data_IF_806531380829
#
_entry.id   IF_806531380829
#
_cell.length_a   1.000
_cell.length_b   1.000
_cell.length_c   1.000
_cell.angle_alpha   90.00
_cell.angle_beta   90.00
_cell.angle_gamma   90.00
#
_symmetry.space_group_name_H-M   'P 1'
#
loop_
_entity.id
_entity.type
_entity.pdbx_description
1 polymer ?
#
# COMPACT_ATOMS: atom_id res chain seq x y z
N UNK A 1 -0.66 14.91 25.26
CA UNK A 1 -1.88 15.32 24.48
C UNK A 1 -2.78 16.09 25.60
N UNK A 2 -2.33 16.61 26.64
CA UNK A 2 -3.10 17.62 27.23
C UNK A 2 -3.02 19.02 26.51
N UNK A 3 -4.52 20.02 26.63
CA UNK A 3 -4.74 20.86 25.89
C UNK A 3 -4.96 20.73 24.25
N UNK A 4 -4.27 19.73 23.92
CA UNK A 4 -4.90 19.33 22.15
C UNK A 4 -6.78 19.11 21.93
N UNK A 5 -7.34 19.77 21.27
CA UNK A 5 -8.59 19.62 20.92
C UNK A 5 -9.01 18.47 20.19
N UNK A 6 -8.06 18.28 18.99
CA UNK A 6 -8.23 17.03 18.05
C UNK A 6 -6.85 15.80 18.28
N UNK A 7 -7.25 14.80 18.00
CA UNK A 7 -6.24 13.95 17.79
C UNK A 7 -6.30 12.96 16.51
N UNK A 8 -5.16 12.97 15.22
CA UNK A 8 -5.28 12.33 14.16
C UNK A 8 -4.94 11.22 14.55
N UNK A 9 -5.79 10.12 14.52
CA UNK A 9 -5.43 8.94 14.65
C UNK A 9 -6.50 7.70 14.30
N UNK A 10 -5.83 6.47 13.67
CA UNK A 10 -6.81 5.72 13.38
C UNK A 10 -6.89 4.52 13.89
N UNK A 11 -8.30 4.05 14.25
CA UNK A 11 -8.62 2.70 15.40
C UNK A 11 -8.71 1.60 14.10
N UNK A 12 -7.98 0.43 14.81
CA UNK A 12 -8.35 -0.70 14.12
C UNK A 12 -7.45 -1.66 13.37
N UNK A 13 -6.17 -0.66 13.65
CA UNK A 13 -4.73 -1.42 13.37
C UNK A 13 -4.09 -2.06 13.79
N UNK A 14 -3.96 -1.87 14.90
CA UNK A 14 -3.26 -1.96 15.97
C UNK A 14 -4.08 -2.02 17.40
N UNK A 15 -4.71 -3.23 18.09
CA UNK A 15 -5.17 -3.49 19.18
C UNK A 15 -4.96 -2.74 20.57
N UNK A 16 -3.26 -3.22 20.44
CA UNK A 16 -2.53 -3.03 21.82
C UNK A 16 -2.21 -1.19 21.76
N UNK A 17 -1.94 -0.58 20.37
CA UNK A 17 -1.97 1.35 20.42
C UNK A 17 -3.78 1.48 20.48
N UNK A 18 -4.35 0.68 20.20
CA UNK A 18 -5.58 1.70 20.45
C UNK A 18 -6.00 1.26 21.81
N UNK A 19 -5.66 0.45 22.71
CA UNK A 19 -5.57 -0.01 24.60
C UNK A 19 -5.17 1.11 24.56
N UNK A 20 -4.05 1.38 24.53
CA UNK A 20 -3.03 2.20 25.10
C UNK A 20 -3.58 3.68 24.61
N UNK A 21 -4.28 4.44 23.57
CA UNK A 21 -4.32 5.82 23.19
C UNK A 21 -6.13 5.92 23.93
N UNK A 22 -6.98 4.56 23.93
CA UNK A 22 -8.28 4.54 24.72
C UNK A 22 -7.60 4.85 26.48
N UNK A 23 -6.88 4.53 26.67
CA UNK A 23 -6.09 4.73 28.28
C UNK A 23 -5.71 5.62 28.45
N UNK A 24 -4.62 6.41 28.09
CA UNK A 24 -4.90 8.13 28.06
C UNK A 24 -5.73 9.02 27.89
N UNK A 25 -6.44 9.07 27.19
CA UNK A 25 -7.69 9.81 26.76
C UNK A 25 -9.00 9.76 27.96
N UNK A 26 -8.77 8.31 28.71
CA UNK A 26 -9.71 8.16 29.82
C UNK A 26 -8.95 8.72 31.40
N UNK A 27 -7.94 8.81 31.21
CA UNK A 27 -6.84 9.36 32.43
C UNK A 27 -6.97 10.90 32.35
N UNK A 28 -6.78 11.26 31.04
CA UNK A 28 -7.33 13.01 30.89
C UNK A 28 -8.51 13.53 31.47
N UNK A 29 -9.56 12.89 30.88
CA UNK A 29 -10.89 12.72 31.20
C UNK A 29 -11.15 13.01 32.84
N UNK A 30 -10.57 11.84 33.31
CA UNK A 30 -10.33 11.96 34.78
C UNK A 30 -9.78 13.16 35.51
N UNK A 31 -8.46 13.76 34.90
CA UNK A 31 -8.22 14.62 35.62
C UNK A 31 -9.02 16.74 35.23
N UNK A 32 -10.47 16.10 34.39
CA UNK A 32 -11.20 17.60 33.66
C UNK A 32 -11.60 18.44 35.41
N UNK A 33 -11.83 17.92 36.12
CA UNK A 33 -11.73 19.16 37.32
C UNK A 33 -10.95 19.42 37.80
N UNK A 34 -9.36 19.51 37.54
CA UNK A 34 -8.33 19.65 38.16
C UNK A 34 -7.81 20.71 36.37
N UNK A 35 -8.99 21.14 35.68
CA UNK A 35 -8.29 22.10 34.35
C UNK A 35 -7.93 21.24 33.42
N UNK A 36 -7.37 19.90 33.22
CA UNK A 36 -6.92 19.30 32.05
C UNK A 36 -7.66 18.91 30.59
N UNK A 37 -7.86 19.65 29.91
CA UNK A 37 -8.37 19.30 28.80
C UNK A 37 -8.05 17.86 28.04
N UNK A 38 -8.48 17.21 28.29
CA UNK A 38 -8.98 15.97 27.04
C UNK A 38 -9.45 16.21 25.71
N UNK A 39 -8.85 15.50 24.82
CA UNK A 39 -9.18 15.67 23.52
C UNK A 39 -10.69 15.04 23.04
N UNK A 40 -11.25 16.12 22.25
CA UNK A 40 -12.96 16.12 22.21
C UNK A 40 -12.74 15.04 20.40
N UNK A 41 -12.26 15.46 19.45
CA UNK A 41 -12.00 14.80 18.25
C UNK A 41 -11.17 13.98 18.02
N UNK A 42 -11.47 13.01 16.85
CA UNK A 42 -10.39 12.03 16.90
C UNK A 42 -10.95 11.56 15.13
N UNK A 43 -9.69 12.26 14.50
CA UNK A 43 -9.38 12.23 12.94
C UNK A 43 -9.12 10.77 12.49
N UNK A 44 -9.93 10.34 11.60
CA UNK A 44 -9.62 9.17 10.79
C UNK A 44 -8.31 10.18 9.94
N UNK A 45 -6.51 9.82 9.55
CA UNK A 45 -6.32 10.25 8.61
C UNK A 45 -6.49 9.77 7.04
N UNK A 46 -7.01 8.53 6.96
CA UNK A 46 -7.30 7.52 6.11
C UNK A 46 -8.11 9.05 4.59
N UNK A 47 -8.73 9.67 4.95
CA UNK A 47 -9.25 10.76 4.26
C UNK A 47 -8.44 11.62 3.39
N UNK A 48 -7.42 12.29 4.19
CA UNK A 48 -6.17 12.76 3.59
C UNK A 48 -5.51 12.28 2.71
N UNK A 49 -5.08 11.23 3.65
CA UNK A 49 -4.11 10.48 2.95
C UNK A 49 -4.70 9.53 1.58
N UNK A 50 -5.86 9.82 1.22
CA UNK A 50 -6.45 9.55 -0.36
C UNK A 50 -6.33 10.74 -0.96
N UNK A 51 -6.48 11.70 -0.83
CA UNK A 51 -6.69 13.15 -1.69
C UNK A 51 -5.26 12.99 -1.59
N UNK A 52 -4.47 13.28 -1.18
CA UNK A 52 -2.83 13.80 -1.24
C UNK A 52 -2.36 12.38 -2.04
N UNK A 53 -3.00 11.66 -1.95
CA UNK A 53 -2.32 10.12 -3.45
C UNK A 53 -3.16 10.12 -4.64
N UNK A 54 -4.28 10.56 -4.63
CA UNK A 54 -4.75 11.52 -5.91
C UNK A 54 -4.05 11.56 -6.99
N UNK A 55 -3.70 12.51 -6.71
CA UNK A 55 -2.70 13.33 -7.71
C UNK A 55 -0.98 13.31 -7.20
N UNK A 56 -0.68 12.53 -8.70
CA UNK A 56 1.08 12.26 -8.14
C UNK A 56 1.85 13.31 -8.68
N UNK A 57 2.82 13.33 -7.95
CA UNK A 57 4.35 14.06 -8.50
C UNK A 57 4.89 13.90 -9.53
N UNK A 58 5.64 14.42 -10.29
CA UNK A 58 6.33 14.42 -11.17
C UNK A 58 7.74 12.89 -10.72
N UNK A 59 7.95 12.83 -10.06
CA UNK A 59 8.82 12.07 -9.07
C UNK A 59 8.20 10.33 -9.22
N UNK A 60 6.74 10.56 -8.55
CA UNK A 60 5.90 9.93 -8.49
C UNK A 60 5.29 9.05 -10.29
N UNK A 61 5.27 10.00 -10.83
CA UNK A 61 5.09 9.67 -12.32
C UNK A 61 6.02 9.31 -13.16
N UNK A 62 7.31 9.58 -12.48
CA UNK A 62 8.71 8.86 -12.89
C UNK A 62 8.64 7.65 -12.83
N UNK A 63 8.14 7.13 -11.70
CA UNK A 63 8.48 5.48 -11.13
C UNK A 63 7.61 4.92 -12.06
N UNK A 64 6.40 5.32 -11.71
CA UNK A 64 4.72 4.65 -12.63
C UNK A 64 5.26 4.38 -14.10
N UNK A 65 5.92 5.27 -14.78
CA UNK A 65 6.35 5.00 -16.15
C UNK A 65 7.42 4.05 -16.42
N UNK A 66 8.12 4.06 -15.13
CA UNK A 66 9.34 3.45 -15.73
C UNK A 66 8.68 1.61 -15.32
N UNK A 67 7.81 1.26 -13.86
CA UNK A 67 7.29 0.75 -13.73
C UNK A 67 6.05 -0.12 -15.07
N UNK A 68 5.77 0.65 -15.83
CA UNK A 68 5.00 0.62 -16.74
C UNK A 68 5.72 -0.15 -18.34
N UNK A 69 6.96 0.61 -18.09
CA UNK A 69 8.14 0.34 -19.27
C UNK A 69 8.43 -1.61 -19.33
N UNK A 70 9.15 -1.46 -18.23
CA UNK A 70 9.41 -3.03 -17.28
C UNK A 70 8.04 -3.94 -17.79
N UNK A 71 6.99 -3.47 -17.43
CA UNK A 71 6.32 -4.49 -17.59
C UNK A 71 5.26 -4.65 -18.95
N UNK A 72 5.40 -3.20 -19.94
CA UNK A 72 5.45 -3.76 -21.32
C UNK A 72 6.65 -4.58 -22.00
N UNK A 73 7.86 -4.47 -21.46
CA UNK A 73 8.75 -5.33 -21.84
C UNK A 73 8.71 -7.01 -21.67
N UNK A 74 8.14 -7.59 -19.70
CA UNK A 74 7.89 -8.72 -19.42
C UNK A 74 6.74 -9.52 -20.11
N UNK A 75 5.50 -8.70 -20.80
CA UNK A 75 4.70 -8.80 -21.23
C UNK A 75 5.17 -9.32 -22.84
N UNK A 76 6.05 -8.23 -23.74
CA UNK A 76 6.29 -8.87 -24.52
C UNK A 76 7.27 -9.95 -25.00
N UNK A 77 8.28 -9.94 -23.65
CA UNK A 77 8.79 -11.26 -23.26
C UNK A 77 8.01 -12.76 -23.55
N UNK A 78 6.87 -12.92 -22.87
CA UNK A 78 5.74 -13.42 -22.76
C UNK A 78 5.29 -14.09 -23.80
N UNK A 79 4.75 -12.86 -24.30
CA UNK A 79 4.33 -13.22 -25.72
C UNK A 79 5.10 -13.98 -26.78
N UNK A 80 6.48 -13.21 -26.73
CA UNK A 80 7.44 -13.77 -27.97
C UNK A 80 8.06 -15.43 -27.81
N UNK A 81 7.55 -15.51 -26.31
CA UNK A 81 8.05 -16.88 -26.02
C UNK A 81 6.67 -18.36 -26.13
N UNK A 82 5.28 -17.46 -26.06
CA UNK A 82 4.63 -18.53 -26.01
C UNK A 82 4.49 -19.30 -27.31
N UNK A 83 4.18 -20.71 -26.95
CA UNK A 83 4.18 -21.51 -27.78
C UNK A 83 3.17 -22.80 -27.94
N UNK A 84 2.80 -23.70 -28.65
CA UNK A 84 2.04 -24.77 -27.76
C UNK A 84 3.36 -25.68 -27.23
N UNK A 85 3.01 -26.22 -25.84
CA UNK A 85 4.01 -26.62 -25.24
C UNK A 85 4.23 -26.19 -24.12
N UNK A 86 4.15 -24.67 -24.37
CA UNK A 86 5.05 -23.62 -23.03
C UNK A 86 4.30 -23.48 -21.58
N UNK A 87 4.76 -23.75 -20.66
CA UNK A 87 3.79 -23.76 -19.10
C UNK A 87 3.51 -22.68 -18.72
N UNK A 88 2.46 -22.59 -18.27
CA UNK A 88 2.14 -21.19 -17.14
C UNK A 88 3.28 -20.54 -16.76
N UNK A 89 3.85 -21.79 -15.85
CA UNK A 89 5.07 -21.18 -14.60
C UNK A 89 6.67 -20.95 -15.60
N UNK A 90 6.47 -21.32 -17.07
CA UNK A 90 7.46 -20.99 -17.84
C UNK A 90 7.91 -19.27 -18.67
N UNK A 91 6.04 -18.91 -18.47
CA UNK A 91 6.67 -17.89 -18.59
C UNK A 91 6.07 -16.65 -17.51
N UNK A 92 5.24 -17.18 -16.82
CA UNK A 92 5.81 -16.53 -15.26
C UNK A 92 7.06 -15.74 -14.57
N UNK A 93 8.48 -17.59 -14.69
CA UNK A 93 9.31 -17.32 -14.84
C UNK A 93 10.30 -16.14 -15.87
N UNK A 94 10.03 -16.32 -16.70
CA UNK A 94 10.29 -15.26 -17.83
C UNK A 94 9.96 -13.78 -17.34
N UNK A 95 8.60 -13.61 -17.09
CA UNK A 95 8.08 -12.04 -16.92
C UNK A 95 9.25 -11.88 -15.84
N UNK A 96 9.18 -13.08 -14.55
CA UNK A 96 9.79 -12.03 -13.25
C UNK A 96 11.10 -11.79 -14.03
N UNK A 97 12.21 -12.87 -14.47
CA UNK A 97 13.29 -12.73 -14.91
C UNK A 97 13.53 -11.22 -15.74
N UNK A 98 12.95 -11.38 -16.24
CA UNK A 98 12.33 -9.91 -17.06
C UNK A 98 13.16 -8.67 -16.30
N UNK A 99 11.68 -8.43 -15.43
CA UNK A 99 11.96 -7.53 -14.34
C UNK A 99 13.02 -7.03 -13.83
N UNK A 100 13.41 -8.38 -12.83
CA UNK A 100 14.58 -8.33 -12.51
C UNK A 100 15.82 -7.94 -13.11
N UNK A 101 15.96 -8.73 -13.97
CA UNK A 101 17.28 -8.34 -15.00
C UNK A 101 17.64 -6.90 -15.46
N UNK A 102 16.08 -6.09 -15.31
CA UNK A 102 15.73 -4.47 -16.07
C UNK A 102 15.79 -3.62 -14.60
N UNK A 103 16.00 -4.29 -13.28
CA UNK A 103 16.41 -3.15 -12.44
C UNK A 103 14.99 -3.52 -11.13
N UNK A 104 14.17 -4.13 -11.60
CA UNK A 104 13.15 -4.04 -10.76
C UNK A 104 13.32 -5.24 -9.59
N UNK A 105 12.97 -4.55 -8.62
CA UNK A 105 13.27 -5.62 -6.91
C UNK A 105 12.28 -6.28 -6.74
N UNK A 106 11.04 -6.48 -7.96
CA UNK A 106 10.53 -7.58 -7.42
C UNK A 106 9.10 -7.39 -8.22
N UNK A 107 8.15 -8.31 -7.91
CA UNK A 107 6.19 -8.24 -8.65
C UNK A 107 5.94 -7.39 -7.56
N UNK A 108 4.97 -6.23 -7.72
CA UNK A 108 4.18 -5.39 -6.95
C UNK A 108 3.24 -6.89 -6.41
N UNK A 109 3.11 -7.94 -7.28
CA UNK A 109 1.80 -9.24 -6.64
C UNK A 109 2.00 -9.87 -7.61
N UNK A 110 1.74 -11.05 -6.74
CA UNK A 110 2.42 -12.82 -8.17
C UNK A 110 1.58 -12.60 -9.11
N UNK A 111 2.41 -12.44 -10.07
CA UNK A 111 1.86 -12.53 -11.70
C UNK A 111 1.01 -13.63 -11.40
N UNK A 112 -0.33 -13.43 -12.32
CA UNK A 112 -1.01 -14.22 -13.12
C UNK A 112 -1.33 -14.53 -14.49
N UNK A 113 -0.70 -16.21 -14.74
CA UNK A 113 -0.55 -16.21 -16.21
C UNK A 113 -1.16 -17.69 -16.23
N UNK A 114 -2.16 -17.58 -16.70
CA UNK A 114 -3.43 -18.55 -17.24
C UNK A 114 -3.35 -18.49 -18.67
N UNK A 115 -3.86 -20.30 -19.61
CA UNK A 115 -3.68 -20.49 -20.43
C UNK A 115 -4.90 -22.34 -21.04
N UNK A 116 -5.41 -22.18 -21.87
CA UNK A 116 -6.04 -23.29 -22.14
C UNK A 116 -7.33 -23.24 -21.70
N UNK A 117 -8.03 -24.53 -20.68
CA UNK A 117 -9.37 -24.61 -19.88
C UNK A 117 -9.00 -23.92 -18.83
N UNK A 118 -7.82 -23.52 -18.04
CA UNK A 118 -7.67 -22.71 -16.91
C UNK A 118 -7.80 -21.39 -16.96
N UNK A 119 -7.86 -20.38 -18.20
CA UNK A 119 -7.95 -19.34 -18.03
C UNK A 119 -9.37 -18.72 -18.11
#
# INVERSE_FOLDING_TARGET
LKGLARIVYRFGEDADRDRRMGGVARALRAQARGGVEAPLEWIDPAPLFHELRLFKGEAELALMRRAAELTAQGHAAAMGATAPGVSEAELDALIEYTFRRRGSTGCAYTNIVAGGEAA
#
